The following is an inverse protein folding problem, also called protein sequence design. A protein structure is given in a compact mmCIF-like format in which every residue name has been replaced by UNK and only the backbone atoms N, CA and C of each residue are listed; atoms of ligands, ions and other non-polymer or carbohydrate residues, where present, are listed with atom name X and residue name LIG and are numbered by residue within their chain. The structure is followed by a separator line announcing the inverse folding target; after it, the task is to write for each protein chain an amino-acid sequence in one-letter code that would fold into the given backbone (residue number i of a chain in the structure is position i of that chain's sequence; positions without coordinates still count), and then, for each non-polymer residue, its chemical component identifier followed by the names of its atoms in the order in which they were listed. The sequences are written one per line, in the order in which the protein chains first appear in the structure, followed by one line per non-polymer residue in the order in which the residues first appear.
data_IF_357030273355
#
_entry.id   IF_357030273355
#
_cell.length_a   1.000
_cell.length_b   1.000
_cell.length_c   1.000
_cell.angle_alpha   90.00
_cell.angle_beta   90.00
_cell.angle_gamma   90.00
#
_symmetry.space_group_name_H-M   'P 1'
#
loop_
_entity.id
_entity.type
_entity.pdbx_description
1 polymer ?
#
# COMPACT_ATOMS: atom_id res chain seq x y z
N UNK A 1 -18.54 -4.95 -4.06
CA UNK A 1 -16.97 -4.24 -4.84
C UNK A 1 -16.00 -5.21 -5.09
N UNK A 2 -15.55 -5.43 -6.54
CA UNK A 2 -14.87 -6.14 -7.30
C UNK A 2 -13.25 -5.79 -6.91
N UNK A 3 -12.54 -6.63 -6.63
CA UNK A 3 -11.10 -7.04 -6.73
C UNK A 3 -10.57 -6.88 -7.76
N UNK A 4 -9.41 -5.99 -8.60
CA UNK A 4 -8.78 -5.63 -9.74
C UNK A 4 -7.80 -5.99 -9.22
N UNK A 5 -6.60 -6.76 -9.81
CA UNK A 5 -5.32 -7.04 -9.87
C UNK A 5 -4.82 -6.11 -10.33
N UNK A 6 -3.88 -5.51 -9.78
CA UNK A 6 -2.79 -4.30 -9.98
C UNK A 6 -1.45 -4.87 -10.55
N UNK A 7 -0.74 -4.40 -11.56
CA UNK A 7 0.78 -4.64 -12.06
C UNK A 7 1.18 -3.30 -11.14
N UNK A 8 2.73 -3.44 -10.49
CA UNK A 8 2.98 -2.29 -10.21
C UNK A 8 4.40 -2.57 -10.26
N UNK A 9 4.63 -3.43 -11.41
CA UNK A 9 6.53 -3.78 -11.55
C UNK A 9 7.40 -2.65 -11.77
N UNK A 10 6.30 -1.48 -13.20
CA UNK A 10 7.08 -0.04 -13.56
C UNK A 10 7.46 0.41 -12.48
N UNK A 11 6.92 0.57 -11.48
CA UNK A 11 6.53 1.31 -10.11
C UNK A 11 7.78 0.79 -9.28
N UNK A 12 8.68 2.23 -8.28
CA UNK A 12 9.41 2.27 -7.36
C UNK A 12 8.37 2.27 -6.57
N UNK A 13 8.19 1.57 -5.01
CA UNK A 13 7.15 1.91 -3.78
C UNK A 13 8.45 2.25 -2.69
N UNK A 14 8.14 3.35 -2.30
CA UNK A 14 8.27 3.37 -1.05
C UNK A 14 8.00 3.27 0.31
N UNK A 15 8.22 2.74 1.50
CA UNK A 15 7.49 2.98 2.75
C UNK A 15 7.99 4.23 3.34
N UNK A 16 6.61 4.57 3.00
CA UNK A 16 6.58 6.70 3.75
C UNK A 16 6.01 6.42 5.51
N UNK A 17 5.11 5.16 5.82
CA UNK A 17 4.60 4.95 6.80
C UNK A 17 4.78 3.58 6.98
N UNK A 18 5.76 3.26 8.35
CA UNK A 18 5.81 1.23 8.30
C UNK A 18 4.52 0.80 8.48
N UNK A 19 4.51 -0.54 8.08
CA UNK A 19 3.39 -1.35 8.41
C UNK A 19 2.72 -1.08 9.79
N UNK A 20 1.69 -1.23 10.38
CA UNK A 20 1.19 -1.07 11.53
C UNK A 20 -0.50 -2.08 11.46
N UNK A 21 -0.52 -2.65 13.00
CA UNK A 21 -2.06 -2.80 12.81
C UNK A 21 -3.14 -2.20 12.07
N UNK A 22 -3.89 -2.15 11.49
CA UNK A 22 -5.11 -1.32 11.15
C UNK A 22 -6.09 -1.19 12.29
N UNK A 23 -6.17 -0.50 13.03
CA UNK A 23 -7.33 -0.09 14.54
C UNK A 23 -8.67 0.78 13.51
N UNK A 24 -9.47 0.17 14.14
CA UNK A 24 -10.79 1.18 14.12
C UNK A 24 -11.49 1.45 15.87
N UNK A 25 -12.46 2.05 16.12
CA UNK A 25 -13.62 2.37 17.22
C UNK A 25 -14.45 0.92 17.33
N UNK A 26 -14.19 0.66 18.34
CA UNK A 26 -15.53 -0.29 18.94
C UNK A 26 -17.08 0.51 18.76
N UNK A 27 -17.93 -0.02 19.61
CA UNK A 27 -19.56 0.58 19.62
C UNK A 27 -19.31 1.04 21.05
N UNK A 28 -18.12 0.86 21.86
CA UNK A 28 -17.53 1.75 23.38
C UNK A 28 -16.60 2.80 22.88
N UNK A 29 -15.73 3.20 22.09
CA UNK A 29 -14.62 4.35 21.61
C UNK A 29 -13.41 3.59 21.60
N UNK A 30 -13.41 2.44 22.16
CA UNK A 30 -11.98 1.62 21.86
C UNK A 30 -11.66 1.40 20.73
N UNK A 31 -9.99 1.57 21.03
CA UNK A 31 -9.47 1.38 19.81
C UNK A 31 -9.26 -0.40 19.59
N UNK A 32 -9.92 -0.79 18.92
CA UNK A 32 -9.56 -2.34 18.81
C UNK A 32 -8.84 -2.86 16.95
N UNK A 33 -8.86 -3.63 16.70
CA UNK A 33 -7.71 -4.15 15.87
C UNK A 33 -8.78 -4.70 14.72
N UNK A 34 -8.53 -4.01 13.59
CA UNK A 34 -9.73 -4.54 11.95
C UNK A 34 -9.20 -5.72 11.44
N UNK A 35 -10.19 -7.13 11.60
CA UNK A 35 -10.07 -8.33 11.35
C UNK A 35 -10.80 -8.53 9.79
N UNK A 36 -9.79 -9.52 9.21
CA UNK A 36 -11.05 -9.86 8.24
C UNK A 36 -12.17 -10.77 8.46
N UNK A 37 -12.98 -11.99 8.26
CA UNK A 37 -14.12 -12.18 7.67
C UNK A 37 -13.59 -13.85 9.18
N UNK A 38 -12.05 -14.35 8.58
CA UNK A 38 -11.25 -15.52 9.34
C UNK A 38 -10.81 -14.87 10.82
N UNK A 39 -10.77 -13.54 10.99
CA UNK A 39 -10.57 -13.32 12.27
C UNK A 39 -8.81 -13.01 12.02
N UNK A 40 -8.31 -12.85 10.90
CA UNK A 40 -7.19 -12.12 10.54
C UNK A 40 -6.93 -10.80 10.88
N UNK A 41 -5.92 -10.08 11.75
CA UNK A 41 -5.71 -8.85 11.82
C UNK A 41 -4.94 -8.05 10.52
N UNK A 42 -5.47 -7.17 10.15
CA UNK A 42 -5.40 -6.31 8.64
C UNK A 42 -4.07 -5.41 9.25
N UNK A 43 -3.21 -5.02 8.64
CA UNK A 43 -2.00 -3.98 8.59
C UNK A 43 -2.30 -2.80 7.80
N UNK A 44 -1.66 -2.09 7.92
CA UNK A 44 -1.91 -0.62 7.19
C UNK A 44 -0.63 -0.32 6.78
N UNK A 45 0.11 0.35 5.60
CA UNK A 45 1.43 0.44 4.84
C UNK A 45 1.05 2.03 4.08
N UNK A 46 1.76 2.84 4.04
CA UNK A 46 2.24 4.08 3.24
C UNK A 46 2.99 3.77 2.67
N UNK A 47 2.66 3.93 1.09
CA UNK A 47 3.65 4.01 0.61
C UNK A 47 3.85 5.54 -0.70
N UNK A 48 4.87 5.95 -1.22
CA UNK A 48 5.33 6.54 -2.18
C UNK A 48 5.41 5.94 -3.26
N UNK A 49 4.80 5.66 -4.62
CA UNK A 49 4.79 4.97 -5.45
C UNK A 49 5.65 6.22 -6.87
N UNK A 50 6.26 5.44 -7.33
CA UNK A 50 6.77 6.57 -8.84
C UNK A 50 7.28 5.66 -9.48
N UNK A 51 6.70 6.34 -11.04
CA UNK A 51 6.90 5.54 -12.11
C UNK A 51 8.62 5.35 -11.96
N UNK A 52 9.00 4.34 -12.55
CA UNK A 52 10.72 3.84 -13.14
C UNK A 52 10.75 4.63 -14.80
N UNK A 53 11.58 5.42 -14.81
CA UNK A 53 11.69 5.94 -16.18
C UNK A 53 13.36 5.28 -16.72
N UNK A 54 13.77 5.44 -17.93
CA UNK A 54 15.02 4.96 -18.29
C UNK A 54 16.27 7.10 -17.88
N UNK A 55 17.52 6.18 -18.07
CA UNK A 55 18.25 7.06 -17.69
C UNK A 55 18.16 8.43 -18.94
N UNK A 56 18.35 9.40 -18.04
CA UNK A 56 17.83 10.96 -18.71
C UNK A 56 16.33 11.17 -19.03
N UNK A 57 15.78 10.36 -18.95
CA UNK A 57 13.92 10.95 -18.34
C UNK A 57 13.71 11.49 -17.41
N UNK A 58 12.62 12.04 -17.30
CA UNK A 58 12.27 12.83 -16.22
C UNK A 58 10.57 11.62 -15.68
N UNK A 59 11.32 11.51 -14.77
CA UNK A 59 9.72 10.81 -13.84
C UNK A 59 8.58 11.78 -13.97
N UNK A 60 7.21 11.36 -13.90
CA UNK A 60 6.60 12.01 -13.64
C UNK A 60 6.38 12.52 -11.67
N UNK A 61 5.58 13.17 -11.19
CA UNK A 61 5.10 13.28 -9.79
C UNK A 61 4.76 12.07 -9.63
N UNK A 62 5.07 11.28 -8.10
CA UNK A 62 5.14 10.05 -7.71
C UNK A 62 3.56 10.37 -6.89
N UNK A 63 2.46 9.19 -6.60
CA UNK A 63 1.70 9.28 -5.82
C UNK A 63 2.35 8.47 -4.29
N UNK A 64 1.53 9.32 -3.31
CA UNK A 64 1.33 8.53 -1.98
C UNK A 64 0.00 7.37 -1.91
N UNK A 65 0.04 5.90 -1.34
CA UNK A 65 -0.96 5.71 -1.92
C UNK A 65 -1.19 4.85 -0.22
N UNK A 66 -2.31 4.40 0.34
CA UNK A 66 -2.06 3.66 1.67
C UNK A 66 -2.92 2.16 1.01
N UNK A 67 -2.25 0.99 1.37
CA UNK A 67 -2.79 -0.21 1.23
C UNK A 67 -2.68 -1.10 2.71
N UNK A 68 -3.80 -1.57 2.46
CA UNK A 68 -4.31 -2.35 3.75
C UNK A 68 -3.57 -4.01 3.28
N UNK A 69 -3.02 -4.51 3.95
CA UNK A 69 -2.27 -6.25 3.97
C UNK A 69 -2.99 -6.44 4.93
N UNK A 70 -3.77 -8.10 4.42
CA UNK A 70 -4.23 -9.17 4.83
C UNK A 70 -3.17 -10.21 5.79
N UNK A 71 -1.47 -9.47 5.90
CA UNK A 71 -0.81 -10.69 6.61
C UNK A 71 -0.20 -9.48 7.23
N UNK A 72 0.78 -9.77 8.50
CA UNK A 72 1.65 -9.08 8.97
C UNK A 72 2.51 -9.51 8.40
N UNK A 73 3.30 -7.90 7.41
CA UNK A 73 4.88 -8.23 6.51
C UNK A 73 5.59 -8.90 7.93
N UNK A 74 5.77 -8.32 8.96
CA UNK A 74 6.85 -8.31 10.12
C UNK A 74 7.43 -7.09 10.40
N UNK A 75 8.96 -7.40 11.11
CA UNK A 75 9.32 -6.12 11.64
C UNK A 75 10.58 -5.13 10.63
N UNK A 76 11.15 -5.81 9.71
CA UNK A 76 11.66 -5.70 8.40
C UNK A 76 11.25 -4.14 7.54
N UNK A 77 10.46 -3.48 7.28
CA UNK A 77 9.73 -3.18 6.56
C UNK A 77 9.77 -1.11 7.25
N UNK A 78 10.50 -0.79 7.53
CA UNK A 78 10.41 0.25 8.02
C UNK A 78 10.34 1.55 7.41
N UNK A 79 10.62 2.68 7.49
CA UNK A 79 10.47 4.22 6.81
C UNK A 79 11.89 3.99 5.56
N UNK A 80 11.43 4.13 4.41
CA UNK A 80 12.38 3.96 3.16
C UNK A 80 12.93 3.00 2.82
N UNK A 81 12.16 2.04 3.03
CA UNK A 81 12.54 0.49 2.92
C UNK A 81 11.80 0.33 1.29
N UNK A 82 12.59 -0.24 0.39
CA UNK A 82 12.43 -0.69 -1.02
C UNK A 82 11.30 -2.12 -1.00
N UNK A 83 9.99 -1.52 -1.59
CA UNK A 83 9.01 -3.21 -1.51
C UNK A 83 8.20 -3.10 -2.44
N UNK A 84 8.08 -4.87 -2.93
CA UNK A 84 7.22 -4.69 -3.87
C UNK A 84 6.07 -5.30 -2.63
N UNK A 85 4.63 -5.41 -3.35
CA UNK A 85 3.55 -5.27 -2.89
C UNK A 85 3.27 -7.10 -3.78
N UNK A 86 2.45 -7.84 -2.87
CA UNK A 86 2.63 -9.46 -3.16
C UNK A 86 0.90 -9.57 -3.65
N UNK A 87 0.68 -9.61 -4.37
CA UNK A 87 -0.91 -9.74 -4.53
C UNK A 87 -1.33 -8.34 -4.63
N UNK A 88 -0.97 -7.54 -5.22
CA UNK A 88 -1.68 -6.24 -5.19
C UNK A 88 -3.24 -6.09 -6.37
N UNK A 89 -3.93 -5.28 -5.56
CA UNK A 89 -5.53 -5.40 -5.73
C UNK A 89 -6.25 -3.85 -5.67
N UNK A 90 -6.82 -3.22 -6.23
CA UNK A 90 -7.60 -1.75 -6.05
C UNK A 90 -9.16 -2.48 -6.12
N UNK A 91 -10.14 -1.71 -5.34
CA UNK A 91 -11.32 -2.14 -5.34
C UNK A 91 -12.04 -0.54 -5.42
N UNK A 92 -12.48 -0.10 -6.65
CA UNK A 92 -13.15 1.52 -6.76
C UNK A 92 -14.59 1.85 -6.07
N UNK A 93 -14.49 2.54 -4.85
CA UNK A 93 -15.56 3.00 -4.22
C UNK A 93 -16.55 4.01 -4.64
N UNK A 94 -17.60 3.75 -4.11
CA UNK A 94 -18.50 5.52 -4.17
C UNK A 94 -18.91 5.38 -2.96
N UNK A 95 -19.24 5.93 -2.30
CA UNK A 95 -19.74 6.24 -0.79
C UNK A 95 -21.03 7.61 -1.19
N UNK A 96 -21.88 7.86 -0.25
CA UNK A 96 -22.64 8.52 -0.39
C UNK A 96 -22.83 8.86 0.97
N UNK A 97 -22.24 9.94 1.91
CA UNK A 97 -22.76 10.32 3.51
C UNK A 97 -22.79 11.83 3.56
N UNK A 98 -23.76 11.94 4.12
CA UNK A 98 -24.17 13.57 4.53
C UNK A 98 -24.20 14.28 3.30
N UNK A 99 -25.05 13.81 2.03
CA UNK A 99 -25.18 14.74 0.92
C UNK A 99 -24.45 15.02 0.09
N UNK A 100 -23.17 13.98 0.20
CA UNK A 100 -21.89 14.22 -0.65
C UNK A 100 -21.12 12.85 -0.89
N UNK A 101 -21.16 12.65 -2.75
CA UNK A 101 -20.44 11.73 -3.15
C UNK A 101 -18.98 11.73 -2.76
N UNK A 102 -18.37 10.77 -2.16
CA UNK A 102 -17.11 10.38 -1.78
C UNK A 102 -16.64 8.91 -2.96
N UNK A 103 -15.51 9.11 -3.84
CA UNK A 103 -15.30 8.41 -4.66
C UNK A 103 -13.86 7.99 -4.46
N UNK A 104 -13.38 6.73 -4.16
CA UNK A 104 -11.90 6.74 -4.63
C UNK A 104 -11.67 5.13 -4.80
N UNK A 105 -10.19 4.79 -4.75
CA UNK A 105 -9.53 3.48 -4.88
C UNK A 105 -9.29 2.74 -3.54
N UNK A 106 -9.62 1.89 -2.97
CA UNK A 106 -9.34 1.05 -2.08
C UNK A 106 -8.09 -0.04 -2.30
N UNK A 107 -7.08 0.59 -1.79
CA UNK A 107 -5.59 -0.02 -2.36
C UNK A 107 -5.83 -1.05 -1.05
N UNK A 108 -4.94 -2.99 -1.81
CA UNK A 108 -5.15 -4.25 -1.05
C UNK A 108 -3.64 -4.71 -1.14
N UNK A 109 -3.28 -5.42 -0.64
CA UNK A 109 -2.00 -6.47 -0.92
C UNK A 109 -2.23 -7.78 0.28
N UNK A 110 -1.67 -8.65 -0.50
CA UNK A 110 -1.51 -9.63 0.78
C UNK A 110 -0.24 -9.78 1.37
N UNK A 111 0.72 -9.09 1.22
CA UNK A 111 1.83 -8.81 1.76
C UNK A 111 3.10 -7.94 1.19
N UNK A 112 4.04 -7.93 2.39
CA UNK A 112 5.16 -7.22 1.54
C UNK A 112 6.66 -7.68 1.00
N UNK A 113 7.48 -8.01 0.28
CA UNK A 113 8.98 -8.45 -0.38
C UNK A 113 9.57 -7.11 -0.48
N UNK A 114 10.90 -7.13 0.03
CA UNK A 114 11.75 -6.44 -0.01
C UNK A 114 12.28 -6.28 -1.46
N UNK A 115 12.30 -5.33 -2.12
CA UNK A 115 12.23 -4.91 -3.98
C UNK A 115 13.72 -5.31 -3.41
N UNK A 116 13.98 -5.86 -5.05
CA UNK A 116 15.46 -5.95 -5.08
C UNK A 116 16.44 -4.64 -5.40
N UNK A 117 17.89 -5.23 -4.90
CA UNK A 117 19.14 -3.60 -4.99
C UNK A 117 18.95 -3.71 -6.12
N UNK A 118 18.79 -2.22 -6.66
CA UNK A 118 19.27 -1.72 -7.99
C UNK A 118 20.65 -2.14 -8.08
N UNK A 119 20.96 -2.77 -9.08
CA UNK A 119 22.27 -2.95 -9.63
C UNK A 119 23.10 -1.61 -9.58
N UNK A 120 24.25 -1.49 -8.97
CA UNK A 120 24.85 -0.50 -9.04
C UNK A 120 25.23 0.17 -10.34
N UNK A 121 24.88 1.80 -10.75
CA UNK A 121 25.14 2.46 -11.65
C UNK A 121 26.72 2.52 -11.52
N UNK A 122 26.99 1.82 -12.64
CA UNK A 122 28.21 1.45 -13.47
C UNK A 122 28.72 3.29 -13.20
N UNK A 123 30.01 3.59 -12.94
CA UNK A 123 30.29 5.12 -13.04
C UNK A 123 30.80 5.10 -14.31
N UNK A 124 30.31 6.10 -15.03
CA UNK A 124 30.67 6.53 -16.26
C UNK A 124 31.23 7.30 -16.34
#
# INVERSE_FOLDING_TARGET
MRDIPVNLGGYKLTVVEPPMPKMREDGNGAQVPVTDRDGATQFTVSLFAKLRVKAGERAPKGEEIKVTLGTDPGPDFGEDARVELIDARVSPYQVESAGRVNSGLAWRAMGLKHAPTPAPRGDK
#
